data_IF_076210792115
#
_entry.id   IF_076210792115
#
_cell.length_a   1.000
_cell.length_b   1.000
_cell.length_c   1.000
_cell.angle_alpha   90.00
_cell.angle_beta   90.00
_cell.angle_gamma   90.00
#
_symmetry.space_group_name_H-M   'P 1'
#
loop_
_entity.id
_entity.type
_entity.pdbx_description
1 polymer ?
#
# COMPACT_ATOMS: atom_id res chain seq x y z
N UNK A 1 -2.29 -9.43 -9.91
CA UNK A 1 -1.63 -10.90 -8.94
C UNK A 1 -2.63 -12.33 -9.06
N UNK A 2 -2.91 -12.41 -10.25
CA UNK A 2 -4.03 -13.03 -10.78
C UNK A 2 -3.67 -14.85 -11.34
N UNK A 3 -2.11 -14.98 -11.41
CA UNK A 3 -1.36 -16.03 -11.47
C UNK A 3 -2.07 -17.20 -10.18
N UNK A 4 -2.21 -17.08 -9.13
CA UNK A 4 -2.22 -17.65 -8.04
C UNK A 4 -3.69 -17.14 -7.32
N UNK A 5 -4.05 -18.33 -6.25
CA UNK A 5 -5.11 -18.22 -5.34
C UNK A 5 -4.59 -17.86 -4.01
N UNK A 6 -4.02 -17.84 -3.61
CA UNK A 6 -3.35 -17.10 -2.76
C UNK A 6 -3.31 -16.21 -2.54
N UNK A 7 -2.86 -15.68 -1.01
CA UNK A 7 -2.37 -13.78 -1.24
C UNK A 7 -1.78 -13.26 -1.64
N UNK A 8 -1.05 -11.97 -1.72
CA UNK A 8 0.07 -12.42 -2.64
C UNK A 8 0.20 -10.69 -2.17
N UNK A 9 1.36 -10.51 -1.62
CA UNK A 9 1.97 -9.47 -0.82
C UNK A 9 2.93 -8.40 -1.89
N UNK A 10 2.78 -7.21 -1.98
CA UNK A 10 3.45 -6.53 -3.22
C UNK A 10 4.95 -6.09 -2.09
N UNK A 11 5.93 -6.67 -2.72
CA UNK A 11 6.92 -5.72 -1.77
C UNK A 11 7.71 -5.42 -2.85
N UNK A 12 8.44 -3.80 -2.51
CA UNK A 12 9.79 -3.53 -3.26
C UNK A 12 9.08 -2.21 -4.41
N UNK A 13 9.94 -1.19 -4.30
CA UNK A 13 10.24 -0.33 -5.41
C UNK A 13 9.07 0.88 -5.25
N UNK A 14 8.31 0.78 -4.05
CA UNK A 14 7.20 2.11 -3.60
C UNK A 14 8.13 3.24 -3.19
N UNK A 15 8.06 4.38 -3.86
CA UNK A 15 8.37 5.21 -3.55
C UNK A 15 7.54 6.99 -2.67
N UNK A 16 6.53 6.21 -2.41
CA UNK A 16 5.72 6.97 -2.22
C UNK A 16 4.10 6.61 -2.13
N UNK A 17 3.25 7.54 -1.47
CA UNK A 17 1.79 6.68 -1.15
C UNK A 17 1.34 6.30 -2.34
N UNK A 18 1.28 6.94 -3.55
CA UNK A 18 0.56 6.30 -4.88
C UNK A 18 0.69 5.43 -5.10
N UNK A 19 2.30 4.64 -5.27
CA UNK A 19 2.36 3.55 -5.23
C UNK A 19 1.89 2.35 -4.76
N UNK A 20 1.49 2.70 -3.57
CA UNK A 20 0.71 1.70 -3.08
C UNK A 20 -0.99 1.73 -4.08
N UNK A 21 -1.62 2.57 -4.23
CA UNK A 21 -2.65 2.80 -4.57
C UNK A 21 -2.75 2.44 -5.96
N UNK A 22 -1.22 2.34 -6.78
CA UNK A 22 -1.46 1.48 -8.24
C UNK A 22 -1.36 0.11 -7.99
N UNK A 23 -0.43 -0.71 -6.95
CA UNK A 23 -0.70 -2.01 -6.44
C UNK A 23 -1.77 -2.50 -6.12
N UNK A 24 -2.62 -1.60 -5.55
CA UNK A 24 -3.81 -2.14 -5.28
C UNK A 24 -5.00 -2.16 -6.30
N UNK A 25 -4.64 -1.63 -7.58
CA UNK A 25 -5.97 -1.13 -8.26
C UNK A 25 -5.71 -1.94 -9.06
N UNK A 26 -4.09 -2.09 -9.48
CA UNK A 26 -3.58 -2.29 -11.16
C UNK A 26 -2.85 -3.79 -10.94
N UNK A 27 -2.26 -3.50 -10.03
CA UNK A 27 -1.77 -5.25 -9.39
C UNK A 27 -2.52 -5.96 -8.96
N UNK A 28 -3.31 -5.52 -8.52
CA UNK A 28 -4.46 -6.40 -7.71
C UNK A 28 -3.72 -7.28 -6.01
N UNK A 29 -3.13 -6.78 -6.09
CA UNK A 29 -2.18 -7.14 -4.89
C UNK A 29 -2.87 -6.94 -3.29
N UNK A 30 -2.91 -8.38 -2.80
CA UNK A 30 -3.82 -8.29 -1.48
C UNK A 30 -3.41 -7.38 -0.20
N UNK A 31 -2.17 -7.26 -0.32
CA UNK A 31 -1.41 -6.64 0.81
C UNK A 31 0.12 -6.02 -0.32
N UNK A 32 0.51 -4.81 0.44
CA UNK A 32 1.49 -3.67 0.32
C UNK A 32 2.28 -4.04 1.48
N UNK A 33 3.60 -4.25 1.03
CA UNK A 33 4.95 -3.88 2.39
C UNK A 33 5.86 -2.67 2.13
N UNK A 34 5.77 -1.73 3.01
CA UNK A 34 6.33 -0.68 3.12
C UNK A 34 7.70 -0.49 4.82
N UNK A 35 8.89 -0.35 3.88
CA UNK A 35 9.68 -0.16 4.56
C UNK A 35 10.84 0.85 4.68
N UNK A 36 11.53 1.30 3.75
CA UNK A 36 12.07 2.47 3.61
C UNK A 36 11.09 3.61 3.88
N UNK A 37 10.62 3.89 3.11
CA UNK A 37 9.64 5.12 2.93
C UNK A 37 8.92 5.43 4.09
N UNK A 38 8.67 4.57 5.44
CA UNK A 38 8.74 4.46 6.74
C UNK A 38 9.88 4.97 7.65
N UNK A 39 10.71 4.03 7.45
CA UNK A 39 11.85 4.41 8.52
C UNK A 39 12.27 5.81 8.09
N UNK A 40 12.67 6.08 7.01
CA UNK A 40 13.38 7.58 6.55
C UNK A 40 12.31 8.60 7.01
N UNK A 41 11.05 8.78 6.84
CA UNK A 41 10.00 9.02 6.88
C UNK A 41 9.76 10.15 6.24
N UNK A 42 9.81 9.57 4.96
CA UNK A 42 10.04 9.95 2.95
C UNK A 42 7.97 9.55 3.39
N UNK A 43 7.22 9.23 3.93
CA UNK A 43 6.20 9.08 3.86
C UNK A 43 5.70 8.35 5.43
N UNK A 44 4.40 9.24 6.15
CA UNK A 44 4.16 9.12 7.01
C UNK A 44 3.00 7.80 7.10
N UNK A 45 2.91 7.37 8.07
CA UNK A 45 2.14 6.59 8.35
C UNK A 45 0.70 6.58 7.98
N UNK A 46 0.06 7.57 8.80
CA UNK A 46 -1.10 8.55 8.88
C UNK A 46 -1.77 8.54 7.40
N UNK A 47 -0.39 9.44 6.69
CA UNK A 47 -0.78 10.39 5.56
C UNK A 47 -0.90 9.02 4.43
N UNK A 48 -0.03 7.80 4.11
CA UNK A 48 0.00 6.78 3.42
C UNK A 48 -1.58 5.99 3.56
N UNK A 49 -2.07 6.08 4.75
CA UNK A 49 -3.68 5.60 5.10
C UNK A 49 -4.81 6.41 4.46
N UNK A 50 -4.46 7.34 4.88
CA UNK A 50 -5.58 8.56 4.39
C UNK A 50 -5.36 8.94 2.68
N UNK A 51 -4.35 8.70 2.25
CA UNK A 51 -3.97 8.53 0.62
C UNK A 51 -4.95 7.78 0.33
N UNK A 52 -4.63 6.51 0.48
CA UNK A 52 -5.35 5.39 0.65
C UNK A 52 -6.63 4.80 0.24
N UNK A 53 -7.33 5.58 1.73
CA UNK A 53 -8.93 6.11 1.71
C UNK A 53 -9.30 6.45 1.52
N UNK A 54 -8.48 7.61 0.70
CA UNK A 54 -9.17 8.71 -0.27
C UNK A 54 -9.05 7.90 -1.80
N UNK A 55 -8.62 6.94 -1.68
CA UNK A 55 -8.50 6.35 -3.25
C UNK A 55 -9.71 5.50 -3.03
N UNK A 56 -10.42 5.09 -2.43
CA UNK A 56 -11.75 4.39 -1.95
C UNK A 56 -10.99 2.70 -1.59
N UNK A 57 -9.55 2.62 -1.14
CA UNK A 57 -8.89 1.74 -0.57
C UNK A 57 -9.45 1.74 1.15
N UNK A 58 -9.77 0.45 1.32
CA UNK A 58 -9.99 -0.14 2.61
C UNK A 58 -8.91 -0.23 3.56
N UNK A 59 -9.06 0.98 4.70
CA UNK A 59 -7.62 0.29 5.49
C UNK A 59 -7.77 0.51 6.87
N UNK A 60 -7.87 -0.02 7.98
CA UNK A 60 -7.58 0.29 9.31
C UNK A 60 -7.04 1.18 10.22
N UNK A 61 -8.04 1.76 10.50
CA UNK A 61 -8.10 3.05 11.56
C UNK A 61 -7.82 2.28 13.10
N UNK A 62 -6.99 2.81 13.71
CA UNK A 62 -6.76 2.73 14.89
C UNK A 62 -8.53 3.33 16.05
N UNK A 63 -8.14 2.82 17.23
CA UNK A 63 -9.74 2.90 17.47
C UNK A 63 -9.33 4.11 18.46
#
# INVERSE_FOLDING_TARGET
SDAVRIPVIASGGAGGAEHFVNVFRDGHADAALAASILHYGTTVLAELKQTLSTAGISVRWPC
#
